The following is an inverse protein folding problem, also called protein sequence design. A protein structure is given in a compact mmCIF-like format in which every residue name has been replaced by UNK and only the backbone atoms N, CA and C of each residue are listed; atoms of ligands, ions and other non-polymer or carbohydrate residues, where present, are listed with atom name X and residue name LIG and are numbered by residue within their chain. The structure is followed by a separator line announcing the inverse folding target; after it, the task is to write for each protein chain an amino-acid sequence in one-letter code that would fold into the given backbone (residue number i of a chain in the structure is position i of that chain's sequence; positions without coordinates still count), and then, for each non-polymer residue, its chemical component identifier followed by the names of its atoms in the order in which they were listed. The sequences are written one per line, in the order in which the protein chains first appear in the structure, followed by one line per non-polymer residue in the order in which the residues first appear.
data_IF_108141098121
#
_entry.id   IF_108141098121
#
_cell.length_a   1.000
_cell.length_b   1.000
_cell.length_c   1.000
_cell.angle_alpha   90.00
_cell.angle_beta   90.00
_cell.angle_gamma   90.00
#
_symmetry.space_group_name_H-M   'P 1'
#
loop_
_entity.id
_entity.type
_entity.pdbx_description
1 polymer ?
#
# COMPACT_ATOMS: atom_id res chain seq x y z
N UNK A 1 -43.65 -3.36 17.18
CA UNK A 1 -42.54 -3.89 15.65
C UNK A 1 -41.94 -5.23 16.19
N UNK A 2 -42.07 -5.81 15.18
CA UNK A 2 -41.45 -7.38 15.36
C UNK A 2 -40.03 -7.18 14.58
N UNK A 3 -39.41 -7.27 15.46
CA UNK A 3 -38.04 -7.68 15.24
C UNK A 3 -37.96 -9.18 14.23
N UNK A 4 -37.69 -9.52 12.66
CA UNK A 4 -37.26 -10.25 11.89
C UNK A 4 -36.22 -10.78 12.31
N UNK A 5 -35.68 -11.83 12.79
CA UNK A 5 -34.36 -12.25 13.14
C UNK A 5 -33.64 -12.50 11.28
N UNK A 6 -32.50 -11.86 10.73
CA UNK A 6 -32.13 -12.64 9.71
C UNK A 6 -32.13 -13.99 9.88
N UNK A 7 -31.66 -14.13 8.57
CA UNK A 7 -32.34 -15.61 8.10
C UNK A 7 -30.93 -16.69 8.21
N UNK A 8 -31.30 -17.73 9.00
CA UNK A 8 -30.36 -18.31 9.28
C UNK A 8 -28.76 -19.42 8.50
N UNK A 9 -28.97 -18.49 7.23
CA UNK A 9 -28.62 -18.83 6.32
C UNK A 9 -27.68 -17.85 4.87
N UNK A 10 -27.90 -16.54 5.93
CA UNK A 10 -26.89 -15.47 5.15
C UNK A 10 -25.42 -15.85 5.03
N UNK A 11 -25.37 -16.98 4.36
CA UNK A 11 -23.92 -16.98 3.89
C UNK A 11 -23.54 -16.13 2.77
N UNK A 12 -22.96 -15.13 2.69
CA UNK A 12 -22.28 -14.14 1.80
C UNK A 12 -21.65 -15.45 1.09
N UNK A 13 -22.00 -15.85 -0.42
CA UNK A 13 -21.23 -16.64 -0.88
C UNK A 13 -19.76 -15.37 -1.24
N UNK A 14 -18.69 -16.08 -0.92
CA UNK A 14 -17.09 -15.39 -1.10
C UNK A 14 -17.08 -15.48 -2.72
N UNK A 15 -17.98 -15.21 -3.29
CA UNK A 15 -17.80 -15.14 -5.05
C UNK A 15 -17.85 -13.48 -5.81
N UNK A 16 -18.39 -13.21 -4.73
CA UNK A 16 -18.36 -11.47 -5.20
C UNK A 16 -17.69 -10.53 -3.92
N UNK A 17 -16.96 -10.85 -2.69
CA UNK A 17 -16.13 -9.85 -2.03
C UNK A 17 -14.49 -10.10 -2.43
N UNK A 18 -14.56 -8.71 -3.32
CA UNK A 18 -12.78 -8.39 -3.49
C UNK A 18 -12.75 -7.72 -2.28
N UNK A 19 -11.55 -8.36 -1.96
CA UNK A 19 -10.45 -7.06 -0.82
C UNK A 19 -10.26 -5.91 -2.07
N UNK A 20 -10.67 -4.95 -1.54
CA UNK A 20 -10.12 -3.74 -1.96
C UNK A 20 -8.62 -3.70 -1.23
N UNK A 21 -8.58 -3.72 -0.19
CA UNK A 21 -7.00 -4.04 0.56
C UNK A 21 -6.03 -5.52 0.51
N UNK A 22 -5.66 -5.83 -0.40
CA UNK A 22 -5.58 -7.28 -0.29
C UNK A 22 -3.48 -7.54 -0.56
N UNK A 23 -3.21 -8.19 -0.18
CA UNK A 23 -1.67 -8.42 -0.27
C UNK A 23 -1.51 -9.24 -1.50
N UNK A 24 -2.43 -9.70 -2.13
CA UNK A 24 -2.24 -10.36 -3.26
C UNK A 24 -2.70 -9.57 -4.72
N UNK A 25 -2.40 -9.53 -5.78
CA UNK A 25 -2.64 -8.73 -7.39
C UNK A 25 -4.43 -8.82 -6.96
N UNK A 26 -5.05 -7.94 -6.89
CA UNK A 26 -6.90 -7.65 -7.33
C UNK A 26 -6.73 -6.73 -8.78
N UNK A 27 -7.51 -7.41 -9.36
CA UNK A 27 -8.16 -6.11 -10.06
C UNK A 27 -9.39 -5.34 -9.74
N UNK A 28 -9.39 -3.85 -9.82
CA UNK A 28 -9.87 -3.42 -9.12
C UNK A 28 -11.53 -2.69 -9.54
N UNK A 29 -11.78 -3.07 -10.72
CA UNK A 29 -12.95 -3.02 -11.72
C UNK A 29 -12.96 -1.78 -12.46
N UNK A 30 -11.89 -1.09 -12.48
CA UNK A 30 -11.58 0.34 -13.11
C UNK A 30 -10.47 -0.26 -14.35
N UNK A 31 -10.83 0.86 -15.00
CA UNK A 31 -9.48 0.75 -16.50
C UNK A 31 -9.32 2.03 -16.62
N UNK A 32 -7.52 2.18 -17.08
CA UNK A 32 -7.00 3.18 -17.35
C UNK A 32 -7.07 4.17 -18.81
N UNK A 33 -6.63 5.12 -19.15
CA UNK A 33 -7.29 5.92 -20.37
C UNK A 33 -6.82 5.51 -21.67
N UNK A 34 -5.99 4.44 -21.47
CA UNK A 34 -5.74 3.55 -22.91
C UNK A 34 -6.76 2.08 -22.94
N UNK A 35 -7.41 2.06 -21.84
CA UNK A 35 -8.18 0.82 -21.93
C UNK A 35 -7.60 -0.53 -21.02
N UNK A 36 -6.44 -0.49 -20.60
CA UNK A 36 -6.27 -1.36 -19.48
C UNK A 36 -6.78 -1.65 -18.79
N UNK A 37 -6.68 -2.57 -17.61
CA UNK A 37 -7.13 -3.05 -16.32
C UNK A 37 -6.38 -2.53 -15.70
N UNK A 38 -6.91 -1.71 -14.86
CA UNK A 38 -6.34 -1.26 -12.77
C UNK A 38 -6.22 -2.26 -11.82
N UNK A 39 -5.08 -2.55 -11.48
CA UNK A 39 -4.45 -3.52 -10.55
C UNK A 39 -4.37 -2.96 -9.40
N UNK A 40 -4.69 -3.60 -7.91
CA UNK A 40 -4.44 -3.00 -7.01
C UNK A 40 -3.56 -4.02 -5.89
N UNK A 41 -2.30 -3.83 -5.21
CA UNK A 41 -1.79 -4.84 -4.20
C UNK A 41 -1.39 -3.91 -3.46
N UNK A 42 -1.46 -4.58 -2.06
CA UNK A 42 -1.01 -3.80 -0.93
C UNK A 42 0.45 -4.67 -0.42
N UNK A 43 1.34 -3.74 0.11
CA UNK A 43 2.54 -4.34 0.38
C UNK A 43 2.56 -4.06 1.77
N UNK A 44 2.62 -4.99 2.71
CA UNK A 44 3.03 -4.48 4.20
C UNK A 44 4.65 -5.25 4.61
N UNK A 45 5.17 -4.36 5.94
CA UNK A 45 6.48 -4.78 6.01
C UNK A 45 6.58 -4.18 7.75
N UNK A 46 7.44 -4.95 8.46
CA UNK A 46 7.86 -4.65 9.64
C UNK A 46 9.39 -4.39 9.94
N UNK A 47 9.44 -3.94 10.74
CA UNK A 47 10.95 -3.15 10.83
C UNK A 47 12.18 -3.23 10.09
N UNK A 48 11.56 -2.55 8.90
CA UNK A 48 12.31 -2.43 7.95
C UNK A 48 13.15 -1.01 7.61
N UNK A 49 12.10 -0.12 8.81
CA UNK A 49 12.84 0.92 8.77
C UNK A 49 14.14 0.91 10.01
N UNK A 50 15.05 0.51 9.39
CA UNK A 50 16.37 0.31 10.84
C UNK A 50 17.52 1.07 10.52
N UNK A 51 17.54 1.81 9.34
CA UNK A 51 18.59 2.88 9.44
C UNK A 51 17.98 3.86 8.65
N UNK A 52 18.50 5.01 8.50
CA UNK A 52 18.89 6.13 7.99
C UNK A 52 18.62 5.67 6.53
N UNK A 53 18.94 6.81 5.62
CA UNK A 53 18.65 6.11 3.95
C UNK A 53 17.18 5.96 3.30
N UNK A 54 17.73 5.33 2.76
CA UNK A 54 16.98 4.15 1.54
C UNK A 54 16.74 3.09 2.17
N UNK A 55 15.18 3.00 1.98
CA UNK A 55 14.76 1.50 2.41
C UNK A 55 14.15 0.88 1.69
N UNK A 56 14.36 -0.42 0.66
CA UNK A 56 13.68 -0.88 -0.49
C UNK A 56 12.63 -1.75 0.23
N UNK A 57 11.57 -1.82 -0.19
CA UNK A 57 10.56 -2.94 -0.10
C UNK A 57 10.03 -3.74 -1.49
N UNK A 58 10.32 -4.24 -1.32
CA UNK A 58 10.17 -5.31 -3.06
C UNK A 58 8.32 -5.51 -2.96
N UNK A 59 8.27 -5.09 -4.32
CA UNK A 59 6.85 -5.74 -4.18
C UNK A 59 6.26 -6.95 -5.30
N UNK A 60 7.37 -7.09 -5.65
CA UNK A 60 6.88 -8.81 -6.33
C UNK A 60 5.51 -8.17 -7.70
N UNK A 61 5.49 -6.95 -8.31
CA UNK A 61 4.42 -6.79 -9.15
C UNK A 61 5.52 -7.21 -10.59
N UNK A 62 4.57 -8.69 -10.88
CA UNK A 62 5.23 -9.15 -12.30
C UNK A 62 4.22 -8.22 -13.34
N UNK A 63 4.79 -8.26 -14.66
CA UNK A 63 4.68 -7.60 -16.31
C UNK A 63 3.54 -5.92 -15.57
N UNK A 64 4.14 -5.71 -14.88
CA UNK A 64 4.25 -4.01 -14.85
C UNK A 64 4.11 -3.16 -16.00
N UNK A 65 3.22 -2.42 -16.66
CA UNK A 65 3.12 -1.51 -17.70
C UNK A 65 3.63 0.07 -17.02
N UNK A 66 2.50 -0.02 -16.31
CA UNK A 66 2.90 1.38 -15.61
C UNK A 66 1.98 1.52 -14.40
N UNK A 67 3.10 2.48 -13.06
CA UNK A 67 1.90 3.19 -11.84
C UNK A 67 0.80 3.91 -12.03
N UNK A 68 -0.10 4.04 -11.43
CA UNK A 68 -1.05 4.96 -11.49
C UNK A 68 -0.78 5.49 -10.68
N UNK A 69 -1.05 4.85 -9.13
CA UNK A 69 -1.00 5.99 -7.48
C UNK A 69 -0.77 4.77 -6.93
N UNK A 70 0.18 5.46 -6.15
CA UNK A 70 0.64 4.31 -4.74
C UNK A 70 0.13 5.57 -2.96
N UNK A 71 -0.29 4.71 -2.16
CA UNK A 71 -0.50 5.41 -0.90
C UNK A 71 0.06 4.85 -0.02
N UNK A 72 0.92 5.60 0.96
CA UNK A 72 2.22 4.82 2.28
C UNK A 72 1.55 5.53 3.27
N UNK A 73 1.30 4.76 4.56
CA UNK A 73 1.00 4.76 5.40
C UNK A 73 2.30 4.09 6.87
N UNK A 74 2.47 4.47 7.80
CA UNK A 74 3.20 3.91 9.00
C UNK A 74 2.35 3.85 9.49
N UNK A 75 2.82 2.87 11.03
CA UNK A 75 1.92 2.33 12.07
C UNK A 75 3.22 2.21 13.28
N UNK A 76 3.11 2.58 14.46
CA UNK A 76 4.37 2.76 15.18
C UNK A 76 4.00 2.91 16.41
N UNK A 77 4.15 2.70 17.54
CA UNK A 77 4.26 3.64 18.71
C UNK A 77 2.72 4.35 18.82
N UNK A 78 1.76 3.48 18.87
CA UNK A 78 0.36 3.76 18.74
C UNK A 78 0.04 5.28 18.01
N UNK A 79 0.85 5.64 16.84
CA UNK A 79 0.64 6.89 16.14
C UNK A 79 0.47 6.29 14.53
N UNK A 80 -0.26 7.22 13.97
CA UNK A 80 -0.37 6.40 12.19
C UNK A 80 -0.18 7.35 11.50
N UNK A 81 0.60 7.56 11.05
CA UNK A 81 1.44 8.55 9.89
C UNK A 81 0.90 8.58 8.10
N UNK A 82 0.58 9.12 7.53
CA UNK A 82 0.42 9.21 5.89
C UNK A 82 1.45 9.68 5.48
N UNK A 83 2.05 9.41 4.84
CA UNK A 83 3.65 10.16 3.88
C UNK A 83 2.49 11.16 2.90
N UNK A 84 3.86 12.05 2.82
CA UNK A 84 5.06 12.63 3.44
C UNK A 84 4.74 13.06 4.69
N UNK A 85 6.19 12.66 5.62
CA UNK A 85 5.90 12.79 7.01
C UNK A 85 7.16 14.82 7.32
N UNK A 86 6.98 15.39 7.47
CA UNK A 86 7.79 16.01 8.38
C UNK A 86 7.25 17.27 9.62
N UNK A 87 8.21 16.74 10.81
CA UNK A 87 8.13 17.58 11.98
C UNK A 87 9.02 17.54 13.09
N UNK A 88 9.48 18.49 13.83
CA UNK A 88 10.59 18.24 14.74
C UNK A 88 9.58 17.66 16.18
N UNK A 89 11.19 16.98 16.75
CA UNK A 89 10.23 15.87 17.75
C UNK A 89 9.74 16.50 18.93
N UNK A 90 9.61 17.87 19.13
CA UNK A 90 9.39 18.79 19.96
C UNK A 90 9.21 19.92 19.97
N UNK A 91 7.72 20.01 19.25
CA UNK A 91 7.05 20.84 18.06
C UNK A 91 8.12 22.30 17.48
N UNK A 92 8.83 22.88 18.87
CA UNK A 92 9.75 23.74 18.61
C UNK A 92 11.13 23.88 18.43
N UNK A 93 11.73 22.27 18.82
CA UNK A 93 12.68 21.98 18.88
C UNK A 93 12.93 20.88 18.80
N UNK A 94 14.44 20.06 18.55
CA UNK A 94 14.37 18.60 18.55
C UNK A 94 15.14 18.15 17.29
N UNK A 95 15.11 16.59 17.32
CA UNK A 95 15.22 15.89 16.08
C UNK A 95 14.30 16.52 15.07
N UNK A 96 14.89 16.85 13.45
CA UNK A 96 13.91 17.04 12.30
C UNK A 96 13.77 15.46 11.77
N UNK A 97 12.65 14.98 11.39
CA UNK A 97 12.13 13.72 10.98
C UNK A 97 11.86 14.54 9.56
N UNK A 98 12.29 13.70 8.73
CA UNK A 98 11.52 13.64 6.92
C UNK A 98 11.62 12.03 6.71
N UNK A 99 10.45 12.18 5.59
CA UNK A 99 9.97 10.65 5.56
C UNK A 99 9.25 10.87 4.05
N UNK A 100 9.50 10.01 3.38
CA UNK A 100 8.83 10.39 2.07
C UNK A 100 8.67 8.67 1.32
N UNK A 101 8.08 8.48 0.82
CA UNK A 101 7.97 7.13 -0.15
C UNK A 101 8.01 7.58 -1.91
N UNK A 102 8.73 6.99 -2.76
CA UNK A 102 8.96 6.88 -3.96
C UNK A 102 8.55 5.22 -4.29
N UNK A 103 8.24 4.60 -5.37
CA UNK A 103 7.92 3.69 -6.08
C UNK A 103 8.60 3.51 -7.32
N UNK A 104 9.88 2.66 -8.08
CA UNK A 104 10.53 1.92 -8.86
C UNK A 104 9.48 0.90 -9.03
N UNK A 105 10.63 0.40 -10.40
CA UNK A 105 10.09 -1.06 -11.03
C UNK A 105 10.27 -2.31 -9.94
N UNK A 106 10.80 -2.20 -9.38
CA UNK A 106 11.20 -3.27 -8.05
C UNK A 106 10.69 -3.00 -6.76
N UNK A 107 10.58 -1.89 -6.25
CA UNK A 107 10.30 -1.30 -5.16
C UNK A 107 9.93 -0.56 -4.40
N UNK A 108 9.01 -0.62 -3.64
CA UNK A 108 8.77 0.51 -2.74
C UNK A 108 10.04 0.79 -2.10
N UNK A 109 10.01 2.24 -2.16
CA UNK A 109 11.53 3.17 -1.68
C UNK A 109 10.82 3.92 -0.51
N UNK A 110 11.08 3.75 0.64
CA UNK A 110 10.59 4.65 2.01
C UNK A 110 12.50 5.10 2.29
N UNK A 111 12.49 6.79 2.41
CA UNK A 111 13.75 7.50 2.11
C UNK A 111 13.09 8.28 3.83
N UNK A 112 14.08 8.11 4.45
CA UNK A 112 14.22 8.95 5.77
C UNK A 112 15.42 8.93 6.37
N UNK A 113 15.37 10.11 7.43
CA UNK A 113 16.66 10.66 7.99
C UNK A 113 17.02 10.00 9.27
N UNK A 114 16.15 9.26 10.01
CA UNK A 114 16.62 8.49 10.98
C UNK A 114 16.23 7.29 11.75
N UNK A 115 17.02 6.69 12.38
CA UNK A 115 16.99 5.22 13.03
C UNK A 115 15.72 4.61 13.76
N UNK A 116 15.00 6.19 14.62
CA UNK A 116 13.84 6.57 15.40
C UNK A 116 12.79 5.16 14.87
N UNK A 117 12.37 4.87 14.04
CA UNK A 117 11.37 4.82 12.94
C UNK A 117 11.26 2.75 13.19
N UNK A 118 12.69 2.14 13.51
CA UNK A 118 13.14 0.92 13.68
C UNK A 118 11.86 0.34 14.30
N UNK A 119 11.01 -0.30 13.66
CA UNK A 119 9.82 -1.47 14.56
C UNK A 119 8.37 -0.91 13.96
N UNK A 120 8.54 0.72 13.17
CA UNK A 120 7.09 0.73 12.69
C UNK A 120 7.22 -0.15 11.25
N UNK A 121 5.52 -0.29 11.43
CA UNK A 121 4.81 -1.16 10.12
C UNK A 121 4.62 -0.35 8.84
N UNK A 122 5.30 -0.14 7.70
CA UNK A 122 4.99 0.23 6.62
C UNK A 122 3.33 -0.52 5.66
N UNK A 123 2.75 0.04 5.39
CA UNK A 123 1.94 -0.40 4.44
C UNK A 123 1.81 0.33 3.37
N UNK A 124 1.79 -0.06 2.17
CA UNK A 124 1.63 0.63 0.39
C UNK A 124 0.72 0.24 -0.44
N UNK A 125 -0.06 0.65 -0.73
CA UNK A 125 -1.53 0.40 -1.42
C UNK A 125 -0.92 1.12 -2.83
N UNK A 126 -0.77 0.20 -3.77
CA UNK A 126 -0.06 0.46 -5.00
C UNK A 126 -1.07 0.08 -6.15
N UNK A 127 -1.64 0.96 -6.98
CA UNK A 127 -2.28 0.85 -8.32
C UNK A 127 -1.66 1.03 -9.12
N UNK A 128 -1.94 -0.25 -10.75
CA UNK A 128 -1.01 0.09 -11.56
C UNK A 128 -1.71 -0.75 -12.72
N UNK A 129 -1.12 -0.36 -14.35
CA UNK A 129 -1.52 -1.55 -15.14
C UNK A 129 -0.43 -2.20 -15.40
N UNK A 130 -1.03 -3.29 -16.20
CA UNK A 130 0.02 -4.54 -16.27
C UNK A 130 0.11 -4.22 -18.27
N UNK A 131 1.06 -5.61 -18.72
CA UNK A 131 1.24 -5.36 -19.88
C UNK A 131 0.69 -6.57 -20.31
N UNK A 132 -0.67 -6.54 -21.07
CA UNK A 132 -0.99 -7.64 -21.36
C UNK A 132 -0.26 -8.63 -22.24
N UNK A 133 0.42 -9.35 -22.43
CA UNK A 133 0.34 -10.76 -23.18
C UNK A 133 -0.60 -10.49 -24.34
N UNK A 134 -1.25 -9.84 -25.34
CA UNK A 134 -2.13 -10.52 -26.24
C UNK A 134 -1.54 -11.91 -26.63
N UNK A 135 -1.82 -12.99 -26.13
CA UNK A 135 -1.96 -13.97 -26.35
C UNK A 135 -3.32 -14.30 -27.40
N UNK A 136 -2.55 -14.26 -28.76
CA UNK A 136 -3.64 -14.08 -30.20
C UNK A 136 -4.37 -16.02 -29.87
N UNK A 137 -5.26 -15.98 -29.34
CA UNK A 137 -6.05 -16.88 -29.92
C UNK A 137 -6.08 -17.37 -31.44
#
# INVERSE_FOLDING_TARGET
MKFLKPPKNMFLRKKDVYFKYSIEEQWTGEYWLDGKKIYSKVIQSTGVLSSAGVVNIKHDIVNLNEFIDYEVFIQGDNTFYKLPVVYYSNATSGTFYDMFARINETSLQIINNSVGWNKYAVTAIIYYTKNTYHDFD
#
